data_IF_252349065728
#
_entry.id   IF_252349065728
#
_cell.length_a   1.000
_cell.length_b   1.000
_cell.length_c   1.000
_cell.angle_alpha   90.00
_cell.angle_beta   90.00
_cell.angle_gamma   90.00
#
_symmetry.space_group_name_H-M   'P 1'
#
loop_
_entity.id
_entity.type
_entity.pdbx_description
1 polymer ?
#
# COMPACT_ATOMS: atom_id res chain seq x y z
N UNK A 1 50.44 16.82 26.82
CA UNK A 1 49.90 17.01 25.28
C UNK A 1 49.19 17.56 24.52
N UNK A 2 49.04 18.02 23.28
CA UNK A 2 48.41 19.35 23.04
C UNK A 2 47.08 19.28 22.50
N UNK A 3 46.52 20.48 22.57
CA UNK A 3 45.38 21.65 22.50
C UNK A 3 45.33 21.36 21.17
N UNK A 4 44.23 21.22 19.84
CA UNK A 4 43.88 22.40 19.35
C UNK A 4 42.10 22.04 18.90
N UNK A 5 41.62 22.89 18.85
CA UNK A 5 39.51 23.59 18.83
C UNK A 5 39.83 24.41 18.05
N UNK A 6 38.49 24.25 16.99
CA UNK A 6 38.11 24.99 15.97
C UNK A 6 39.30 25.42 14.66
N UNK A 7 39.08 25.58 13.45
CA UNK A 7 38.04 27.16 12.62
C UNK A 7 38.26 26.48 11.23
N UNK A 8 37.36 26.49 10.95
CA UNK A 8 36.69 27.21 9.55
C UNK A 8 36.86 27.97 8.76
N UNK A 9 36.01 27.91 7.40
CA UNK A 9 35.58 28.96 6.50
C UNK A 9 37.20 29.19 5.52
N UNK A 10 37.67 28.14 4.66
CA UNK A 10 38.35 28.93 3.48
C UNK A 10 37.00 29.30 2.52
N UNK A 11 36.60 30.21 2.27
CA UNK A 11 36.42 30.62 1.07
C UNK A 11 36.74 32.36 0.68
N UNK A 12 37.72 32.27 0.06
CA UNK A 12 38.54 33.70 -0.46
C UNK A 12 37.51 33.90 -1.48
N UNK A 13 36.60 35.22 -1.59
CA UNK A 13 36.03 35.79 -2.23
C UNK A 13 37.02 37.38 -2.28
N UNK A 14 38.27 37.78 -2.98
CA UNK A 14 37.97 38.94 -2.94
C UNK A 14 37.41 39.31 -4.13
N UNK A 15 36.08 40.40 -4.04
CA UNK A 15 36.38 41.56 -4.71
C UNK A 15 35.73 42.62 -4.47
N UNK A 16 35.97 43.74 -4.44
CA UNK A 16 35.09 45.49 -4.43
C UNK A 16 34.27 45.54 -5.04
N UNK A 17 33.67 45.92 -4.61
CA UNK A 17 32.15 47.02 -5.18
C UNK A 17 31.01 47.14 -4.62
N UNK A 18 30.98 48.88 -4.68
CA UNK A 18 29.50 49.05 -4.34
C UNK A 18 27.89 48.53 -4.89
N UNK A 19 27.12 48.32 -3.82
CA UNK A 19 25.56 48.00 -4.21
C UNK A 19 24.94 46.89 -4.74
N UNK A 20 24.16 46.36 -3.97
CA UNK A 20 22.67 45.67 -4.70
C UNK A 20 22.68 44.44 -3.52
N UNK A 21 21.57 44.13 -3.57
CA UNK A 21 21.00 43.22 -2.63
C UNK A 21 21.20 41.49 -3.47
N UNK A 22 22.14 40.86 -3.00
CA UNK A 22 22.13 39.35 -3.54
C UNK A 22 21.54 38.81 -2.75
N UNK A 23 20.38 38.38 -3.60
CA UNK A 23 19.40 36.97 -2.99
C UNK A 23 20.14 36.05 -3.16
N UNK A 24 20.24 35.37 -1.87
CA UNK A 24 20.78 34.26 -1.21
C UNK A 24 19.79 33.38 -2.69
N UNK A 25 20.97 32.63 -3.22
CA UNK A 25 20.18 31.37 -3.93
C UNK A 25 19.10 30.64 -3.03
N UNK A 26 18.29 30.91 -2.44
CA UNK A 26 17.26 30.05 -1.89
C UNK A 26 17.24 28.83 -3.32
N UNK A 27 18.59 27.63 -2.90
CA UNK A 27 18.20 26.08 -3.98
C UNK A 27 16.36 25.73 -3.50
N UNK A 28 15.63 26.72 -4.23
CA UNK A 28 14.45 26.18 -4.68
C UNK A 28 14.08 24.85 -4.76
N UNK A 29 14.01 23.80 -4.09
CA UNK A 29 13.97 22.31 -4.02
C UNK A 29 13.18 22.24 -5.27
N UNK A 30 14.46 21.28 -6.63
CA UNK A 30 13.93 21.12 -7.49
C UNK A 30 12.32 21.01 -7.97
N UNK A 31 11.78 21.58 -8.45
CA UNK A 31 10.67 21.45 -8.72
C UNK A 31 10.00 20.40 -9.41
N UNK A 32 10.53 20.27 -10.09
CA UNK A 32 10.07 18.56 -10.97
C UNK A 32 10.32 17.46 -10.11
N UNK A 33 11.69 17.68 -9.32
CA UNK A 33 12.18 16.52 -7.87
C UNK A 33 10.62 16.28 -6.99
N UNK A 34 10.37 17.63 -7.05
CA UNK A 34 8.82 17.51 -6.19
C UNK A 34 7.61 16.58 -6.55
N UNK A 35 7.36 17.28 -7.90
CA UNK A 35 6.46 16.76 -8.64
C UNK A 35 6.64 15.48 -8.84
N UNK A 36 7.74 15.23 -9.15
CA UNK A 36 7.82 13.55 -9.58
C UNK A 36 7.68 12.76 -7.99
N UNK A 37 8.11 12.98 -7.17
CA UNK A 37 8.30 12.45 -5.85
C UNK A 37 6.56 12.22 -5.21
N UNK A 38 5.89 13.18 -5.69
CA UNK A 38 4.41 13.39 -5.44
C UNK A 38 3.76 12.31 -6.32
N UNK A 39 3.76 12.13 -7.65
CA UNK A 39 3.58 11.44 -8.52
C UNK A 39 3.81 10.14 -7.77
N UNK A 40 4.54 9.79 -7.61
CA UNK A 40 5.29 8.42 -7.14
C UNK A 40 4.45 8.14 -5.90
N UNK A 41 4.27 8.87 -4.85
CA UNK A 41 4.27 8.89 -4.14
C UNK A 41 1.96 8.39 -4.14
N UNK A 42 1.74 8.94 -5.18
CA UNK A 42 0.01 8.74 -5.36
C UNK A 42 -0.01 7.65 -6.44
N UNK A 43 0.85 6.99 -7.22
CA UNK A 43 0.89 5.69 -7.80
C UNK A 43 0.87 5.04 -6.87
N UNK A 44 1.78 5.04 -5.89
CA UNK A 44 2.39 3.88 -4.86
C UNK A 44 0.79 3.58 -3.80
N UNK A 45 0.42 4.73 -3.53
CA UNK A 45 -1.28 4.70 -2.75
C UNK A 45 -2.17 4.25 -3.48
N UNK A 46 -2.12 4.64 -4.73
CA UNK A 46 -3.21 4.06 -5.83
C UNK A 46 -3.32 2.55 -5.65
N UNK A 47 -2.18 2.06 -5.92
CA UNK A 47 -1.81 0.66 -5.97
C UNK A 47 -2.10 0.06 -4.58
N UNK A 48 -1.45 0.69 -3.63
CA UNK A 48 -2.21 -0.04 -2.00
C UNK A 48 -3.52 -0.05 -2.25
N UNK A 49 -4.22 0.70 -2.63
CA UNK A 49 -5.73 0.35 -1.96
C UNK A 49 -6.56 -0.31 -2.84
N UNK A 50 -5.76 -1.00 -4.33
CA UNK A 50 -6.28 -2.00 -5.49
C UNK A 50 -5.67 -2.46 -5.07
N UNK A 51 -4.47 -3.41 -3.94
CA UNK A 51 -3.90 -4.52 -3.63
C UNK A 51 -5.13 -4.64 -2.00
N UNK A 52 -5.15 -3.84 -1.68
CA UNK A 52 -6.08 -4.32 -0.22
C UNK A 52 -7.53 -4.38 -0.74
N UNK A 53 -8.04 -3.68 -1.55
CA UNK A 53 -9.71 -4.07 -2.05
C UNK A 53 -9.60 -5.34 -2.86
N UNK A 54 -8.93 -5.81 -3.62
CA UNK A 54 -8.74 -7.37 -4.23
C UNK A 54 -8.77 -8.07 -3.30
N UNK A 55 -8.01 -8.01 -1.75
CA UNK A 55 -7.72 -8.98 -0.84
C UNK A 55 -9.46 -8.76 0.01
N UNK A 56 -9.78 -7.78 -0.06
CA UNK A 56 -11.56 -8.01 0.44
C UNK A 56 -12.30 -8.20 -0.33
N UNK A 57 -11.99 -8.44 -1.65
CA UNK A 57 -13.07 -9.38 -2.28
C UNK A 57 -12.73 -10.77 -2.18
N UNK A 58 -11.21 -11.62 -2.24
CA UNK A 58 -10.93 -12.76 -1.99
C UNK A 58 -11.65 -13.09 -0.38
N UNK A 59 -11.60 -12.14 0.48
CA UNK A 59 -11.82 -12.72 1.86
C UNK A 59 -13.09 -12.39 1.73
N UNK A 60 -13.82 -11.91 1.27
CA UNK A 60 -15.22 -11.71 1.13
C UNK A 60 -15.91 -13.40 -0.29
N UNK A 61 -15.26 -13.99 -0.89
CA UNK A 61 -14.90 -14.94 -1.36
C UNK A 61 -14.91 -15.67 0.00
N UNK A 62 -14.14 -15.99 0.10
CA UNK A 62 -13.80 -17.39 1.39
C UNK A 62 -14.72 -17.26 2.81
N UNK A 63 -15.05 -15.97 2.91
CA UNK A 63 -15.96 -15.75 4.01
C UNK A 63 -17.74 -16.56 3.89
N UNK A 64 -18.50 -16.22 1.84
CA UNK A 64 -18.88 -16.96 2.00
C UNK A 64 -19.05 -18.20 1.71
N UNK A 65 -17.83 -18.92 1.49
CA UNK A 65 -17.58 -20.40 1.53
C UNK A 65 -17.42 -21.13 3.02
N UNK A 66 -16.84 -20.19 3.62
CA UNK A 66 -16.78 -20.91 4.84
C UNK A 66 -18.09 -21.19 5.72
N UNK A 67 -19.20 -20.23 5.37
CA UNK A 67 -20.05 -19.53 5.80
C UNK A 67 -21.18 -20.88 5.14
N UNK A 68 -20.93 -21.08 3.98
CA UNK A 68 -21.93 -22.01 3.57
C UNK A 68 -22.96 -21.14 2.63
N UNK A 69 -22.40 -19.94 2.21
CA UNK A 69 -23.43 -19.14 1.63
C UNK A 69 -23.64 -19.24 0.05
N UNK A 70 -24.02 -19.48 -1.01
CA UNK A 70 -24.09 -19.63 -2.16
C UNK A 70 -24.40 -18.59 -2.55
N UNK A 71 -25.28 -17.88 -2.39
CA UNK A 71 -26.36 -17.08 -2.80
C UNK A 71 -26.14 -15.54 -1.33
N UNK A 72 -26.56 -14.41 -1.57
CA UNK A 72 -27.06 -13.13 -0.92
C UNK A 72 -28.06 -12.55 -0.98
N UNK A 73 -29.12 -13.61 -0.72
CA UNK A 73 -30.65 -12.95 -1.59
C UNK A 73 -31.61 -12.40 0.14
N UNK A 74 -30.89 -12.44 1.14
CA UNK A 74 -31.25 -12.53 2.10
C UNK A 74 -30.25 -11.31 2.86
N UNK A 75 -31.45 -10.74 3.44
CA UNK A 75 -30.01 -8.87 4.10
C UNK A 75 -29.33 -9.74 5.08
N UNK A 76 -29.55 -11.23 6.07
CA UNK A 76 -28.78 -11.87 7.09
C UNK A 76 -27.64 -12.53 6.46
N UNK A 77 -27.95 -13.11 5.20
CA UNK A 77 -26.63 -13.46 4.54
C UNK A 77 -25.64 -12.39 4.04
N UNK A 78 -26.01 -10.96 4.26
CA UNK A 78 -25.20 -10.17 3.86
C UNK A 78 -24.48 -9.69 5.23
N UNK A 79 -25.23 -9.48 6.30
CA UNK A 79 -25.07 -9.25 7.55
C UNK A 79 -23.33 -10.38 7.92
N UNK A 80 -23.29 -11.66 7.88
CA UNK A 80 -23.47 -12.49 8.57
C UNK A 80 -21.80 -12.67 7.70
N UNK A 81 -21.60 -12.70 6.31
CA UNK A 81 -20.38 -12.52 5.64
C UNK A 81 -19.68 -11.27 5.66
N UNK A 82 -20.16 -10.10 5.86
CA UNK A 82 -19.99 -8.72 6.17
C UNK A 82 -19.30 -8.93 7.88
N UNK A 83 -20.07 -9.32 8.57
CA UNK A 83 -18.90 -9.87 10.24
C UNK A 83 -17.70 -10.48 9.72
N UNK A 84 -18.18 -11.71 8.94
CA UNK A 84 -16.65 -12.87 9.02
C UNK A 84 -15.47 -11.84 8.20
N UNK A 85 -15.90 -11.04 7.34
CA UNK A 85 -14.77 -9.86 6.51
C UNK A 85 -14.46 -9.04 7.16
N UNK A 86 -15.14 -8.72 8.16
CA UNK A 86 -14.29 -7.25 8.71
C UNK A 86 -13.32 -8.30 10.09
N UNK A 87 -13.83 -9.21 10.98
CA UNK A 87 -12.96 -10.03 11.87
C UNK A 87 -11.69 -10.09 10.83
N UNK A 88 -12.02 -11.26 9.46
CA UNK A 88 -10.73 -11.78 9.20
C UNK A 88 -9.72 -10.65 8.51
N UNK A 89 -10.37 -9.42 8.06
CA UNK A 89 -9.35 -8.10 7.90
C UNK A 89 -8.67 -7.56 8.81
N UNK A 90 -9.37 -6.99 9.78
CA UNK A 90 -8.50 -7.18 11.25
C UNK A 90 -7.58 -8.27 11.80
N UNK A 91 -7.61 -9.52 11.24
CA UNK A 91 -6.69 -10.43 11.75
C UNK A 91 -5.64 -10.06 10.85
N UNK A 92 -5.69 -10.54 9.77
CA UNK A 92 -4.82 -10.13 8.23
C UNK A 92 -4.28 -9.01 8.62
N UNK A 93 -4.85 -7.60 8.75
CA UNK A 93 -4.29 -6.42 9.23
C UNK A 93 -3.21 -6.52 10.46
N UNK A 94 -3.82 -6.82 11.67
CA UNK A 94 -2.82 -7.42 12.55
C UNK A 94 -1.50 -8.19 12.76
N UNK A 95 -1.78 -9.14 11.67
CA UNK A 95 -0.68 -10.20 11.10
C UNK A 95 0.51 -9.43 10.27
N UNK A 96 -0.04 -8.80 9.15
CA UNK A 96 0.95 -7.61 8.30
C UNK A 96 1.66 -6.61 8.90
N UNK A 97 0.95 -6.07 10.29
CA UNK A 97 1.34 -5.01 11.04
C UNK A 97 2.83 -5.70 12.23
N UNK A 98 2.35 -6.60 12.74
CA UNK A 98 3.22 -7.61 13.36
C UNK A 98 4.64 -7.93 12.68
N UNK A 99 4.19 -8.35 11.62
CA UNK A 99 5.64 -8.83 11.04
C UNK A 99 5.93 -7.56 10.08
N UNK A 100 5.87 -6.09 9.88
CA UNK A 100 5.98 -4.78 9.68
C UNK A 100 7.16 -4.59 10.59
N UNK A 101 6.50 -4.25 11.84
CA UNK A 101 7.15 -4.03 13.40
C UNK A 101 8.29 -4.92 13.21
N UNK A 102 8.60 -6.25 13.32
CA UNK A 102 9.57 -7.09 13.19
C UNK A 102 10.56 -7.31 12.21
N UNK A 103 10.30 -6.25 10.70
CA UNK A 103 11.19 -5.82 9.69
C UNK A 103 11.48 -6.90 8.96
N UNK A 104 10.35 -8.07 9.20
CA UNK A 104 10.23 -9.33 7.47
C UNK A 104 10.26 -9.03 6.93
N UNK A 105 9.28 -7.77 6.27
CA UNK A 105 9.41 -7.53 4.77
C UNK A 105 9.53 -6.12 4.75
N UNK A 106 9.72 -5.44 3.39
CA UNK A 106 9.57 -3.57 3.66
C UNK A 106 8.37 -2.95 3.04
N UNK A 107 8.02 -1.92 3.24
CA UNK A 107 6.82 -1.34 3.80
C UNK A 107 5.78 -1.31 2.19
N UNK A 108 7.29 -1.32 1.07
CA UNK A 108 6.18 -1.20 -0.22
C UNK A 108 5.67 -2.47 -0.75
N UNK A 109 6.11 -3.96 0.06
CA UNK A 109 5.12 -5.04 -0.18
C UNK A 109 4.17 -5.18 0.23
N UNK A 110 3.88 -4.81 1.23
CA UNK A 110 2.49 -4.67 2.08
C UNK A 110 1.38 -4.95 1.66
N UNK A 111 0.91 -4.37 0.46
CA UNK A 111 -0.17 -4.62 -0.21
C UNK A 111 -0.39 -6.03 -0.95
N UNK A 112 1.16 -6.46 -1.33
CA UNK A 112 1.05 -8.13 -1.55
C UNK A 112 1.06 -8.84 -0.68
N UNK A 113 1.64 -8.58 0.30
CA UNK A 113 1.66 -9.54 1.42
C UNK A 113 0.17 -9.58 1.96
N UNK A 114 -0.95 -8.40 2.19
CA UNK A 114 -2.04 -8.72 2.25
C UNK A 114 -2.82 -10.23 1.48
N UNK A 115 -2.69 -9.50 0.34
CA UNK A 115 -3.33 -10.07 -1.13
C UNK A 115 -3.33 -11.92 -1.02
N UNK A 116 -1.77 -12.37 -0.28
CA UNK A 116 -1.40 -13.36 0.09
C UNK A 116 -1.62 -14.00 1.06
N UNK A 117 -1.99 -13.68 2.24
CA UNK A 117 -2.73 -13.96 3.07
C UNK A 117 -4.52 -14.17 2.88
N UNK A 118 -4.97 -13.25 2.02
CA UNK A 118 -6.54 -13.24 1.78
C UNK A 118 -6.48 -14.53 0.61
N UNK A 119 -5.36 -15.02 0.12
CA UNK A 119 -5.71 -16.18 -1.04
C UNK A 119 -5.78 -17.37 -0.06
N UNK A 120 -4.78 -17.29 1.07
CA UNK A 120 -4.76 -18.51 1.75
C UNK A 120 -5.45 -19.00 2.38
N UNK A 121 -5.95 -17.80 3.35
CA UNK A 121 -7.97 -17.63 3.87
C UNK A 121 -8.70 -18.04 2.62
N UNK A 122 -9.19 -17.81 1.89
CA UNK A 122 -9.70 -18.31 0.31
C UNK A 122 -9.68 -19.65 -0.06
N UNK A 123 -8.35 -20.49 -0.09
CA UNK A 123 -7.75 -21.79 0.00
C UNK A 123 -8.21 -22.49 1.11
N UNK A 124 -8.08 -22.12 2.11
CA UNK A 124 -8.34 -22.73 3.50
C UNK A 124 -9.59 -23.31 3.51
N UNK A 125 -11.13 -22.09 2.89
CA UNK A 125 -12.20 -22.64 2.64
C UNK A 125 -12.79 -22.96 1.86
N UNK A 126 -12.41 -22.89 0.37
CA UNK A 126 -13.10 -23.15 -0.85
C UNK A 126 -12.19 -24.08 -1.61
N UNK A 127 -13.20 -25.21 -1.76
CA UNK A 127 -12.44 -26.24 -2.53
C UNK A 127 -12.26 -25.94 -3.69
N UNK A 128 -12.70 -25.31 -4.72
CA UNK A 128 -12.87 -24.52 -5.75
C UNK A 128 -11.31 -23.48 -5.95
N UNK A 129 -11.09 -23.26 -4.69
CA UNK A 129 -9.83 -22.29 -4.68
C UNK A 129 -8.59 -23.05 -4.55
N UNK A 130 -8.20 -24.31 -3.74
CA UNK A 130 -7.33 -24.97 -3.29
C UNK A 130 -6.48 -25.63 -4.38
N UNK A 131 -6.80 -25.71 -5.46
CA UNK A 131 -6.49 -25.65 -6.70
C UNK A 131 -5.86 -25.07 -7.69
N UNK A 132 -6.04 -24.09 -6.95
CA UNK A 132 -5.88 -22.93 -7.98
C UNK A 132 -4.24 -22.26 -7.54
N UNK A 133 -3.75 -21.85 -8.60
CA UNK A 133 -2.65 -21.39 -8.26
C UNK A 133 -2.90 -19.26 -7.55
N UNK A 134 -1.93 -19.22 -6.60
CA UNK A 134 -2.17 -17.90 -5.77
C UNK A 134 -1.96 -16.67 -6.70
N UNK A 135 -1.04 -16.88 -7.74
CA UNK A 135 -1.28 -15.54 -8.80
C UNK A 135 -2.40 -15.85 -9.41
N UNK A 136 -2.95 -16.39 -9.60
CA UNK A 136 -4.64 -16.39 -10.35
C UNK A 136 -5.70 -16.07 -9.71
N UNK A 137 -5.30 -16.40 -8.91
CA UNK A 137 -6.10 -15.89 -7.35
C UNK A 137 -6.49 -14.62 -7.54
N UNK A 138 -4.93 -14.06 -7.41
CA UNK A 138 -4.89 -12.36 -7.06
C UNK A 138 -5.12 -11.63 -8.09
N UNK A 139 -4.61 -12.22 -9.22
CA UNK A 139 -5.01 -11.72 -11.10
C UNK A 139 -6.60 -11.55 -11.27
N UNK A 140 -6.97 -12.73 -11.08
CA UNK A 140 -8.72 -12.18 -10.79
C UNK A 140 -9.17 -11.64 -10.00
N UNK A 141 -8.66 -11.48 -8.95
CA UNK A 141 -9.18 -10.05 -7.99
C UNK A 141 -9.11 -9.01 -8.88
N UNK A 142 -7.97 -8.56 -8.85
CA UNK A 142 -7.15 -6.82 -9.21
C UNK A 142 -8.53 -6.68 -10.52
N UNK A 143 -8.33 -7.73 -11.21
CA UNK A 143 -9.00 -7.85 -12.95
C UNK A 143 -10.73 -6.68 -12.29
N UNK A 144 -11.37 -7.67 -11.61
CA UNK A 144 -12.37 -7.59 -11.09
C UNK A 144 -12.62 -5.94 -10.31
N UNK A 145 -11.57 -5.96 -9.11
CA UNK A 145 -11.34 -4.02 -8.81
C UNK A 145 -11.26 -3.33 -9.43
N UNK A 146 -10.50 -3.60 -11.06
CA UNK A 146 -10.38 -2.43 -12.22
C UNK A 146 -11.43 -2.32 -13.05
N UNK A 147 -12.29 -3.27 -13.38
CA UNK A 147 -13.69 -3.19 -13.88
C UNK A 147 -14.67 -2.46 -13.23
N UNK A 148 -14.64 -2.94 -11.58
CA UNK A 148 -15.44 -2.06 -11.25
C UNK A 148 -15.42 -0.50 -11.36
N UNK A 149 -14.10 0.10 -10.94
CA UNK A 149 -13.96 1.42 -11.35
C UNK A 149 -14.24 1.89 -12.40
N UNK A 150 -13.84 1.13 -13.16
CA UNK A 150 -14.14 1.62 -15.06
C UNK A 150 -15.96 2.16 -15.44
N UNK A 151 -16.73 1.46 -14.11
CA UNK A 151 -17.63 1.53 -14.28
C UNK A 151 -18.87 2.97 -13.33
N UNK A 152 -17.81 2.88 -12.43
CA UNK A 152 -18.16 4.56 -11.55
C UNK A 152 -17.74 5.25 -12.23
N UNK A 153 -16.78 5.80 -12.98
CA UNK A 153 -16.48 6.87 -13.79
C UNK A 153 -17.27 7.49 -15.19
N UNK A 154 -18.25 6.81 -15.23
CA UNK A 154 -19.14 7.59 -15.86
C UNK A 154 -20.08 8.28 -15.27
#
# INVERSE_FOLDING_TARGET
MKRILITSLSIACALTGLSGCATKPTSVPDTASVAEAKARAAADDQRLREEFSGAQALVVLGCSEKLHIASVDRPEDMVAIKACTDTQVSDISNAVLARLEAGEFPANETGQFILRQAVVFLQTYSEGARSRESDQLIQSAMEHVRGARSFTSE
#
